data_IF_269060574249
#
_entry.id   IF_269060574249
#
_cell.length_a   1.000
_cell.length_b   1.000
_cell.length_c   1.000
_cell.angle_alpha   90.00
_cell.angle_beta   90.00
_cell.angle_gamma   90.00
#
_symmetry.space_group_name_H-M   'P 1'
#
loop_
_entity.id
_entity.type
_entity.pdbx_description
1 polymer ?
#
# COMPACT_ATOMS: atom_id res chain seq x y z
N UNK A 1 -56.29 -22.27 30.46
CA UNK A 1 -54.80 -22.33 29.93
C UNK A 1 -54.28 -22.80 28.98
N UNK A 2 -55.23 -23.50 27.66
CA UNK A 2 -54.19 -23.78 26.47
C UNK A 2 -54.11 -22.95 25.42
N UNK A 3 -54.27 -21.62 25.57
CA UNK A 3 -54.19 -20.52 24.65
C UNK A 3 -53.12 -19.66 24.49
N UNK A 4 -52.42 -19.71 25.96
CA UNK A 4 -50.95 -18.61 25.85
C UNK A 4 -49.95 -19.78 25.72
N UNK A 5 -49.72 -20.94 25.57
CA UNK A 5 -49.01 -22.00 24.95
C UNK A 5 -48.77 -21.51 23.79
N UNK A 6 -50.03 -21.95 22.96
CA UNK A 6 -50.52 -21.49 21.35
C UNK A 6 -49.59 -20.16 20.72
N UNK A 7 -49.79 -19.62 21.55
CA UNK A 7 -49.21 -17.80 20.91
C UNK A 7 -47.97 -18.39 21.49
N UNK A 8 -47.29 -18.49 22.66
CA UNK A 8 -45.67 -18.42 22.86
C UNK A 8 -45.10 -19.54 21.98
N UNK A 9 -45.88 -20.29 21.04
CA UNK A 9 -44.77 -21.40 19.96
C UNK A 9 -45.11 -20.65 18.92
N UNK A 10 -46.24 -19.75 18.55
CA UNK A 10 -46.55 -19.13 16.81
C UNK A 10 -45.41 -17.84 17.37
N UNK A 11 -45.32 -17.29 18.09
CA UNK A 11 -43.97 -16.01 18.39
C UNK A 11 -42.47 -16.68 18.30
N UNK A 12 -42.17 -17.73 19.11
CA UNK A 12 -41.10 -18.58 18.65
C UNK A 12 -40.66 -18.86 17.16
N UNK A 13 -41.55 -19.49 16.70
CA UNK A 13 -41.71 -19.74 15.22
C UNK A 13 -41.44 -18.53 14.50
N UNK A 14 -41.96 -17.73 14.82
CA UNK A 14 -42.00 -16.01 13.55
C UNK A 14 -40.17 -15.46 14.20
N UNK A 15 -40.06 -15.07 15.39
CA UNK A 15 -38.41 -14.78 15.24
C UNK A 15 -37.45 -16.03 14.84
N UNK A 16 -37.71 -17.59 15.07
CA UNK A 16 -36.66 -18.16 14.24
C UNK A 16 -36.57 -18.04 12.75
N UNK A 17 -37.83 -18.04 12.17
CA UNK A 17 -38.50 -17.31 11.01
C UNK A 17 -37.44 -16.29 10.13
N UNK A 18 -37.66 -15.41 11.02
CA UNK A 18 -36.94 -14.07 10.70
C UNK A 18 -35.64 -14.04 10.56
N UNK A 19 -34.99 -14.70 11.97
CA UNK A 19 -33.88 -14.88 12.13
C UNK A 19 -32.95 -15.55 11.10
N UNK A 20 -33.86 -16.74 10.09
CA UNK A 20 -33.21 -17.62 9.11
C UNK A 20 -33.31 -16.91 7.71
N UNK A 21 -34.71 -15.95 7.65
CA UNK A 21 -34.61 -15.03 6.71
C UNK A 21 -33.40 -14.02 6.17
N UNK A 22 -33.05 -13.11 7.67
CA UNK A 22 -31.90 -12.42 8.00
C UNK A 22 -30.50 -12.83 7.35
N UNK A 23 -30.24 -14.07 7.64
CA UNK A 23 -29.14 -14.73 8.15
C UNK A 23 -29.16 -15.19 6.15
N UNK A 24 -30.07 -15.81 5.45
CA UNK A 24 -29.46 -16.29 4.29
C UNK A 24 -29.81 -15.02 3.22
N UNK A 25 -30.51 -13.58 3.95
CA UNK A 25 -30.28 -12.55 2.97
C UNK A 25 -28.79 -11.95 2.95
N UNK A 26 -28.00 -12.03 4.22
CA UNK A 26 -27.15 -11.37 4.69
C UNK A 26 -25.91 -12.23 4.17
N UNK A 27 -26.00 -13.73 4.08
CA UNK A 27 -25.02 -14.65 3.55
C UNK A 27 -24.90 -14.31 1.83
N UNK A 28 -25.95 -14.68 1.46
CA UNK A 28 -26.21 -13.96 -0.54
C UNK A 28 -25.55 -12.68 -0.69
N UNK A 29 -26.02 -11.87 -0.13
CA UNK A 29 -25.45 -10.26 -0.08
C UNK A 29 -24.09 -9.89 -0.09
N UNK A 30 -23.63 -10.96 0.91
CA UNK A 30 -22.01 -10.71 1.23
C UNK A 30 -21.46 -11.65 -0.15
N UNK A 31 -22.27 -12.62 -0.14
CA UNK A 31 -21.63 -13.30 -1.08
C UNK A 31 -21.78 -13.10 -2.82
N UNK A 32 -22.68 -12.08 -3.15
CA UNK A 32 -22.43 -11.82 -4.20
C UNK A 32 -21.88 -10.32 -3.92
N UNK A 33 -21.20 -9.41 -3.29
CA UNK A 33 -20.47 -8.38 -3.08
C UNK A 33 -18.90 -9.25 -3.12
N UNK A 34 -18.32 -10.10 -2.50
CA UNK A 34 -17.11 -10.84 -2.36
C UNK A 34 -17.17 -11.27 -4.00
N UNK A 35 -18.32 -11.46 -4.86
CA UNK A 35 -18.18 -12.28 -6.07
C UNK A 35 -18.01 -10.76 -6.76
N UNK A 36 -18.60 -9.61 -6.81
CA UNK A 36 -18.58 -8.87 -7.71
C UNK A 36 -16.93 -7.79 -7.41
N UNK A 37 -16.54 -8.00 -5.82
CA UNK A 37 -15.25 -7.49 -5.76
C UNK A 37 -14.06 -8.18 -6.58
N UNK A 38 -14.53 -9.45 -6.27
CA UNK A 38 -13.66 -10.24 -7.40
C UNK A 38 -13.42 -9.92 -9.11
N UNK A 39 -14.70 -9.77 -9.57
CA UNK A 39 -14.82 -9.91 -10.69
C UNK A 39 -14.17 -8.21 -10.95
N UNK A 40 -14.23 -7.16 -10.25
CA UNK A 40 -13.40 -5.76 -10.12
C UNK A 40 -12.23 -5.85 -10.29
N UNK A 41 -11.85 -6.98 -9.47
CA UNK A 41 -10.40 -7.22 -9.37
C UNK A 41 -9.80 -7.56 -10.56
N UNK A 42 -10.19 -8.57 -11.50
CA UNK A 42 -9.93 -9.30 -12.74
C UNK A 42 -10.19 -8.40 -13.44
N UNK A 43 -11.35 -7.75 -13.56
CA UNK A 43 -11.80 -6.30 -14.76
C UNK A 43 -10.59 -5.08 -14.60
N UNK A 44 -10.25 -4.99 -13.86
CA UNK A 44 -9.14 -3.79 -13.46
C UNK A 44 -7.93 -4.61 -14.21
N UNK A 45 -7.27 -5.79 -13.81
CA UNK A 45 -6.10 -6.39 -14.08
C UNK A 45 -6.44 -6.50 -15.41
N UNK A 46 -7.97 -7.97 -16.34
CA UNK A 46 -7.64 -6.71 -17.55
C UNK A 46 -7.49 -5.55 -18.48
N UNK A 47 -8.59 -4.49 -17.72
CA UNK A 47 -8.30 -2.93 -18.30
C UNK A 47 -6.76 -3.03 -18.53
N UNK A 48 -5.80 -3.21 -17.39
CA UNK A 48 -4.31 -2.84 -17.36
C UNK A 48 -3.68 -3.81 -18.09
N UNK A 49 -4.25 -4.85 -18.64
CA UNK A 49 -3.29 -5.70 -19.91
C UNK A 49 -3.66 -5.33 -21.31
N UNK A 50 -4.75 -4.37 -21.41
CA UNK A 50 -5.42 -4.34 -22.85
C UNK A 50 -5.06 -2.70 -23.15
N UNK A 51 -4.60 -1.64 -21.77
CA UNK A 51 -4.00 -0.64 -22.08
C UNK A 51 -2.37 -0.78 -22.16
N UNK A 52 -2.62 -1.30 -21.26
CA UNK A 52 -0.75 -1.79 -21.75
C UNK A 52 -0.52 -2.78 -23.23
N UNK A 53 -0.88 -3.05 -23.85
CA UNK A 53 -0.96 -3.39 -25.21
C UNK A 53 -0.20 -2.85 -25.99
N UNK A 54 -0.43 -1.72 -26.35
CA UNK A 54 0.51 -0.86 -27.04
C UNK A 54 1.50 -0.51 -26.64
N UNK A 55 2.56 -0.94 -25.46
CA UNK A 55 3.87 -0.62 -24.96
C UNK A 55 4.70 -1.65 -25.38
N UNK A 56 3.53 -2.45 -25.17
CA UNK A 56 4.59 -4.40 -26.07
C UNK A 56 4.73 -4.13 -27.19
N UNK A 57 3.35 -3.61 -27.98
CA UNK A 57 3.85 -3.59 -29.60
C UNK A 57 5.13 -2.79 -30.02
N UNK A 58 4.81 -2.16 -29.49
CA UNK A 58 6.13 -0.61 -29.52
C UNK A 58 7.72 -1.10 -29.53
N UNK A 59 7.66 -1.35 -28.17
CA UNK A 59 9.16 -1.70 -27.31
C UNK A 59 9.34 -2.79 -27.18
N UNK A 60 8.23 -4.42 -26.94
CA UNK A 60 8.77 -5.30 -27.46
C UNK A 60 9.65 -6.06 -25.56
N UNK A 61 9.93 -6.72 -26.21
CA UNK A 61 10.87 -7.30 -25.03
C UNK A 61 11.56 -6.63 -24.59
N UNK A 62 12.18 -5.94 -25.19
CA UNK A 62 13.73 -5.13 -24.99
C UNK A 62 12.91 -3.88 -23.84
N UNK A 63 11.54 -3.19 -24.05
CA UNK A 63 10.90 -2.35 -22.51
C UNK A 63 11.58 -2.95 -21.37
N UNK A 64 11.72 -4.42 -20.68
CA UNK A 64 12.02 -4.80 -19.97
C UNK A 64 13.43 -4.63 -19.09
N UNK A 65 14.21 -4.27 -20.54
CA UNK A 65 15.55 -4.31 -19.95
C UNK A 65 16.45 -2.76 -20.42
N UNK A 66 15.49 -1.56 -20.94
CA UNK A 66 15.53 -0.80 -21.59
C UNK A 66 15.62 0.64 -20.46
N UNK A 67 16.72 1.62 -20.22
CA UNK A 67 16.92 2.42 -19.17
C UNK A 67 16.30 3.69 -19.90
N UNK A 68 15.70 3.87 -21.35
CA UNK A 68 15.26 4.73 -22.01
C UNK A 68 14.20 5.54 -21.07
N UNK A 69 14.29 6.57 -20.91
CA UNK A 69 13.08 7.77 -20.54
C UNK A 69 12.96 8.93 -21.14
N UNK A 70 12.77 8.75 -22.39
CA UNK A 70 12.11 10.37 -22.88
C UNK A 70 11.40 10.36 -23.34
N UNK A 71 9.87 11.54 -22.46
CA UNK A 71 8.88 11.65 -22.62
C UNK A 71 8.50 12.37 -24.35
N UNK A 72 9.38 12.92 -24.79
CA UNK A 72 9.72 14.00 -25.91
C UNK A 72 9.39 12.85 -27.39
N UNK A 73 10.69 11.85 -27.11
CA UNK A 73 10.65 11.14 -28.35
C UNK A 73 9.78 9.67 -28.30
N UNK A 74 8.26 10.10 -27.22
CA UNK A 74 7.75 8.85 -26.83
C UNK A 74 8.45 7.29 -26.67
N UNK A 75 9.98 7.32 -26.41
CA UNK A 75 10.68 6.08 -25.75
C UNK A 75 10.97 5.97 -24.34
N UNK A 76 10.45 4.92 -23.84
CA UNK A 76 9.81 4.21 -22.67
C UNK A 76 10.56 3.34 -22.83
N UNK A 77 11.29 2.58 -21.46
CA UNK A 77 11.85 1.21 -20.52
C UNK A 77 11.00 1.59 -19.21
N UNK A 78 11.15 0.12 -18.86
CA UNK A 78 10.40 -0.02 -17.53
C UNK A 78 11.72 -0.69 -16.91
N UNK A 79 13.14 -0.69 -16.96
CA UNK A 79 14.05 -1.08 -16.50
C UNK A 79 14.26 -0.37 -15.27
N UNK A 80 14.87 1.24 -15.21
CA UNK A 80 14.32 1.95 -14.09
C UNK A 80 13.35 2.22 -13.52
N UNK A 81 12.14 2.16 -13.54
CA UNK A 81 10.99 2.32 -12.52
C UNK A 81 10.77 0.72 -11.51
N UNK A 82 10.70 -0.24 -12.42
CA UNK A 82 10.93 -1.66 -11.96
C UNK A 82 11.90 -1.58 -10.65
N UNK A 83 13.21 -1.27 -11.01
CA UNK A 83 14.37 -1.54 -10.52
C UNK A 83 14.28 -0.69 -8.78
N UNK A 84 14.02 0.71 -9.16
CA UNK A 84 13.59 1.72 -8.78
C UNK A 84 12.38 1.49 -7.36
N UNK A 85 11.64 0.94 -7.78
CA UNK A 85 10.21 0.16 -7.40
C UNK A 85 10.75 -0.98 -6.39
N UNK A 86 11.61 -2.10 -6.40
CA UNK A 86 11.96 -2.96 -5.66
C UNK A 86 13.16 -2.64 -4.78
N UNK A 87 14.13 -2.09 -4.94
CA UNK A 87 15.17 -1.43 -3.74
C UNK A 87 14.41 -0.58 -3.53
N UNK A 88 13.89 0.43 -3.41
CA UNK A 88 13.00 1.16 -2.62
C UNK A 88 11.98 0.61 -1.47
N UNK A 89 11.22 -0.14 -1.94
CA UNK A 89 10.55 -1.61 -1.08
C UNK A 89 11.10 -2.16 -0.36
N UNK A 90 12.47 -2.78 -0.38
CA UNK A 90 12.87 -3.74 -0.19
C UNK A 90 13.80 -2.84 1.04
N UNK A 91 14.07 -1.40 1.01
CA UNK A 91 15.11 -0.72 1.89
C UNK A 91 13.80 0.13 2.47
N UNK A 92 12.93 0.19 2.36
CA UNK A 92 11.43 0.74 3.07
C UNK A 92 11.41 -0.82 4.11
N UNK A 93 11.52 -1.70 3.93
CA UNK A 93 11.02 -3.02 4.74
C UNK A 93 12.36 -3.14 5.47
N UNK A 94 13.38 -2.82 5.20
CA UNK A 94 14.44 -3.47 6.03
C UNK A 94 14.50 -2.41 7.33
N UNK A 95 14.05 -1.41 7.15
CA UNK A 95 14.17 0.01 7.93
C UNK A 95 12.52 -0.16 9.02
N UNK A 96 10.91 -0.45 8.25
CA UNK A 96 10.00 -0.22 8.69
C UNK A 96 9.89 -1.44 10.12
N UNK A 97 10.23 -2.72 9.33
CA UNK A 97 9.93 -3.92 9.76
C UNK A 97 10.35 -3.73 11.36
N UNK A 98 11.92 -4.08 11.81
CA UNK A 98 12.15 -3.69 13.04
C UNK A 98 11.84 -2.26 13.38
N UNK A 99 11.43 -1.34 13.16
CA UNK A 99 11.19 0.14 13.89
C UNK A 99 9.50 -0.55 14.28
N UNK A 100 8.92 -1.04 13.62
CA UNK A 100 7.13 -1.07 14.02
C UNK A 100 7.21 -2.20 14.78
N UNK A 101 8.45 -3.25 14.92
CA UNK A 101 8.37 -4.22 16.28
C UNK A 101 8.96 -3.69 17.30
N UNK A 102 10.00 -2.35 17.33
CA UNK A 102 10.56 -1.79 18.25
C UNK A 102 9.29 -1.30 18.82
N UNK A 103 8.09 -0.35 18.27
CA UNK A 103 7.58 0.19 19.13
C UNK A 103 6.25 -0.58 19.63
N UNK A 104 5.60 -1.83 18.58
CA UNK A 104 4.75 -2.55 19.19
C UNK A 104 5.45 -2.98 20.38
N UNK A 105 6.32 -4.00 21.01
CA UNK A 105 7.12 -3.94 21.83
C UNK A 105 7.29 -2.85 22.79
N UNK A 106 7.74 -1.89 22.79
CA UNK A 106 7.46 -0.87 23.60
C UNK A 106 6.64 -0.47 24.26
N UNK A 107 5.23 -0.20 23.16
CA UNK A 107 4.09 0.08 23.94
C UNK A 107 3.27 -1.27 24.41
N UNK A 108 3.29 -2.20 24.70
CA UNK A 108 3.04 -3.45 24.96
C UNK A 108 3.43 -4.08 26.85
N UNK A 109 5.23 -3.68 26.51
CA UNK A 109 6.07 -4.25 27.45
C UNK A 109 6.71 -2.90 28.29
N UNK A 110 7.09 -2.22 28.01
CA UNK A 110 7.77 -1.22 28.37
C UNK A 110 7.05 0.51 28.73
N UNK A 111 6.25 0.59 27.84
CA UNK A 111 5.44 2.26 27.97
C UNK A 111 4.93 2.11 29.31
N UNK A 112 5.00 3.24 30.19
CA UNK A 112 4.43 3.10 31.55
C UNK A 112 2.97 3.78 31.25
N UNK A 113 1.90 3.01 31.67
CA UNK A 113 0.22 3.26 31.48
C UNK A 113 0.03 4.64 30.91
N UNK A 114 0.19 5.80 31.54
CA UNK A 114 -0.03 7.27 31.33
C UNK A 114 0.21 7.22 29.85
N UNK A 115 1.01 6.58 29.43
CA UNK A 115 1.88 6.99 27.63
C UNK A 115 1.23 5.93 26.60
N UNK A 116 1.34 4.94 27.08
CA UNK A 116 0.15 4.17 26.07
C UNK A 116 -0.63 4.40 25.32
N UNK A 117 -1.67 5.56 25.63
CA UNK A 117 -2.81 5.82 25.16
C UNK A 117 -2.87 6.93 24.20
N UNK A 118 -1.91 8.17 24.52
CA UNK A 118 -1.66 9.19 23.31
C UNK A 118 -0.53 8.90 22.29
N UNK A 119 0.39 7.59 22.71
CA UNK A 119 1.60 7.05 21.62
C UNK A 119 0.58 6.30 20.65
N UNK A 120 -0.57 5.61 20.98
CA UNK A 120 -1.14 4.69 20.27
C UNK A 120 -2.40 5.38 19.05
N UNK A 121 -2.84 6.43 20.15
CA UNK A 121 -3.56 7.56 19.13
C UNK A 121 -2.76 8.24 18.44
N UNK A 122 -1.60 8.73 18.35
CA UNK A 122 -0.89 9.26 17.61
C UNK A 122 -0.56 8.56 16.16
N UNK A 123 -0.43 7.13 16.44
CA UNK A 123 0.12 5.83 15.40
C UNK A 123 -1.13 5.96 14.71
N UNK A 124 -2.06 5.43 15.47
CA UNK A 124 -3.82 5.59 14.59
C UNK A 124 -3.92 6.73 13.86
N UNK A 125 -3.81 8.15 14.42
CA UNK A 125 -3.78 9.15 13.63
C UNK A 125 -2.56 9.16 12.33
N UNK A 126 -1.25 8.65 12.92
CA UNK A 126 -0.72 8.80 11.70
C UNK A 126 -0.94 7.88 10.50
N UNK A 127 -1.20 7.00 10.25
CA UNK A 127 -1.84 5.85 9.71
C UNK A 127 -3.23 6.47 8.98
N UNK A 128 -4.10 7.32 9.71
CA UNK A 128 -5.43 8.32 8.90
C UNK A 128 -4.77 9.27 8.13
N UNK A 129 -3.77 9.63 7.66
CA UNK A 129 -3.41 10.95 7.23
C UNK A 129 -3.33 10.43 5.82
N UNK A 130 -3.83 10.89 4.70
CA UNK A 130 -4.08 10.77 3.41
C UNK A 130 -2.54 10.62 2.65
N UNK A 131 -2.41 9.12 2.26
CA UNK A 131 -0.94 8.81 1.47
C UNK A 131 -0.71 10.10 0.54
N UNK A 132 -1.39 10.83 -0.41
CA UNK A 132 -1.53 12.31 -1.08
C UNK A 132 -0.85 13.33 -0.57
N UNK A 133 -0.86 13.59 0.97
CA UNK A 133 -0.23 13.97 1.86
C UNK A 133 1.01 13.99 2.06
N UNK A 134 1.57 12.39 2.31
CA UNK A 134 3.20 12.46 2.58
C UNK A 134 3.28 12.40 1.00
N UNK A 135 2.70 11.94 0.22
CA UNK A 135 3.66 11.98 -1.32
C UNK A 135 4.02 13.88 -1.87
N UNK A 136 3.14 14.58 -1.23
CA UNK A 136 3.52 15.96 -1.57
C UNK A 136 4.14 16.92 -0.42
N UNK A 137 4.25 16.36 0.93
CA UNK A 137 5.47 16.44 1.84
C UNK A 137 6.82 16.17 1.52
N UNK A 138 6.57 14.68 0.67
CA UNK A 138 7.68 14.08 0.26
C UNK A 138 8.38 14.39 -0.79
N UNK A 139 7.69 15.32 -1.59
CA UNK A 139 8.16 16.23 -3.04
C UNK A 139 8.54 17.32 -2.92
N UNK A 140 8.44 18.39 -1.71
CA UNK A 140 8.16 19.82 -1.41
C UNK A 140 9.59 19.85 -0.58
N UNK A 141 9.17 18.60 0.84
CA UNK A 141 10.11 19.29 1.82
C UNK A 141 11.01 17.95 2.23
N UNK A 142 10.88 16.74 1.84
CA UNK A 142 12.01 15.44 1.75
C UNK A 142 12.65 15.80 0.85
N UNK A 143 12.58 15.50 -0.23
CA UNK A 143 13.20 15.79 -1.58
C UNK A 143 14.50 16.90 -1.73
N UNK A 144 13.95 17.83 -1.28
CA UNK A 144 14.57 19.41 -1.55
C UNK A 144 15.90 19.38 -0.08
N UNK A 145 15.14 18.81 0.93
CA UNK A 145 15.93 18.64 2.21
C UNK A 145 16.97 17.48 2.02
N UNK A 146 17.03 16.32 1.28
CA UNK A 146 17.82 15.48 0.50
C UNK A 146 18.59 15.64 -0.16
N UNK A 147 18.09 16.74 -1.17
CA UNK A 147 19.29 17.05 -2.46
C UNK A 147 20.41 18.17 -1.55
N UNK A 148 20.10 18.58 -0.31
CA UNK A 148 20.75 20.00 0.16
C UNK A 148 21.47 19.68 1.15
N UNK A 149 21.05 18.75 1.89
CA UNK A 149 21.80 18.40 3.22
C UNK A 149 22.11 16.62 3.35
N UNK A 150 21.73 15.65 2.61
CA UNK A 150 22.23 13.87 2.96
C UNK A 150 22.62 13.41 1.37
N UNK A 151 22.28 14.01 0.26
CA UNK A 151 23.27 13.79 -0.94
C UNK A 151 24.73 14.16 -1.49
N UNK A 152 24.79 15.63 -0.74
CA UNK A 152 26.30 15.89 -0.89
C UNK A 152 27.30 15.20 0.00
N UNK A 153 27.05 14.99 1.23
CA UNK A 153 28.11 14.45 2.11
C UNK A 153 28.10 12.73 1.24
N UNK A 154 26.83 12.29 1.18
CA UNK A 154 26.96 11.00 0.46
C UNK A 154 27.71 10.60 -0.76
N UNK A 155 27.81 11.65 -1.80
CA UNK A 155 28.00 11.42 -2.98
C UNK A 155 29.50 11.81 -2.74
N UNK A 156 30.18 12.75 -1.96
CA UNK A 156 31.46 13.19 -1.72
C UNK A 156 32.62 11.70 -1.07
N UNK A 157 31.48 11.15 -0.11
CA UNK A 157 31.82 9.98 0.58
C UNK A 157 32.16 8.58 -0.15
N UNK A 158 30.84 8.40 -0.66
CA UNK A 158 30.50 7.16 -1.25
C UNK A 158 30.73 7.22 -2.52
N UNK A 159 30.48 7.89 -3.02
CA UNK A 159 30.44 8.41 -4.70
C UNK A 159 32.08 7.97 -5.36
N UNK A 160 33.33 8.15 -4.28
CA UNK A 160 34.61 7.82 -5.07
C UNK A 160 35.38 6.52 -4.46
N UNK A 161 34.41 5.53 -3.94
CA UNK A 161 34.34 4.10 -3.66
C UNK A 161 33.88 3.07 -5.38
N UNK A 162 34.67 2.29 -6.00
CA UNK A 162 34.42 1.89 -7.10
C UNK A 162 33.35 1.12 -6.89
N UNK A 163 32.77 0.43 -7.78
CA UNK A 163 31.28 -0.14 -7.75
C UNK A 163 30.16 0.28 -6.70
N UNK A 164 30.84 1.42 -5.56
CA UNK A 164 29.60 2.04 -4.88
C UNK A 164 29.10 3.21 -5.00
N UNK A 165 29.97 3.66 -5.57
CA UNK A 165 29.59 5.11 -6.19
C UNK A 165 28.63 5.31 -7.54
N UNK A 166 28.51 4.32 -8.19
CA UNK A 166 27.70 3.39 -9.38
C UNK A 166 26.10 3.78 -8.88
N UNK A 167 25.71 3.03 -7.72
CA UNK A 167 24.56 3.77 -6.85
C UNK A 167 24.18 4.87 -6.27
N UNK A 168 25.12 5.74 -6.21
CA UNK A 168 25.00 6.73 -6.06
C UNK A 168 24.77 8.10 -6.51
N UNK A 169 25.66 7.86 -8.10
CA UNK A 169 25.51 8.43 -8.99
C UNK A 169 24.62 8.28 -9.97
N UNK A 170 23.06 8.77 -9.62
CA UNK A 170 22.36 8.82 -10.19
C UNK A 170 22.09 10.51 -11.39
N UNK A 171 21.40 10.30 -12.60
CA UNK A 171 21.16 11.76 -13.06
C UNK A 171 20.51 12.68 -11.68
N UNK A 172 21.17 13.84 -12.27
CA UNK A 172 20.69 14.56 -10.79
C UNK A 172 19.08 14.78 -10.84
N UNK A 173 18.43 14.62 -10.42
CA UNK A 173 16.60 14.75 -10.71
C UNK A 173 16.82 15.76 -9.78
N UNK A 174 16.99 17.30 -11.04
CA UNK A 174 16.57 18.76 -10.86
C UNK A 174 17.58 19.01 -12.51
#
# INVERSE_FOLDING_TARGET
MPVAEENQISLERLAKRRFRLGDFLFQNLTAVIAVLVGLLLLATGASMLVGGQEAFQKFGLGFFVSTAWDPVAKNFGALVPIYGTIVSAVLALIIAVPVSFCIALFLTELAPVWMRRPLGIIIELLAGIPSIIYGMWGLFVFAPFMAAYVQPPINDTLGNIPLVGAFFSGPPLG
#
